data_IF_004330398739
#
_entry.id   IF_004330398739
#
_cell.length_a   1.000
_cell.length_b   1.000
_cell.length_c   1.000
_cell.angle_alpha   90.00
_cell.angle_beta   90.00
_cell.angle_gamma   90.00
#
_symmetry.space_group_name_H-M   'P 1'
#
loop_
_entity.id
_entity.type
_entity.pdbx_description
1 polymer ?
#
# COMPACT_ATOMS: atom_id res chain seq x y z
N UNK A 1 12.20 -1.49 7.83
CA UNK A 1 12.81 0.30 7.52
C UNK A 1 13.55 -0.06 6.51
N UNK A 2 12.47 0.35 5.44
CA UNK A 2 12.90 -0.25 3.82
C UNK A 2 14.21 0.84 3.74
N UNK A 3 15.13 0.06 3.15
CA UNK A 3 16.50 0.39 2.98
C UNK A 3 16.23 0.89 1.32
N UNK A 4 16.63 2.37 0.78
CA UNK A 4 16.42 2.86 -0.33
C UNK A 4 17.37 2.38 -1.04
N UNK A 5 17.59 1.38 -1.52
CA UNK A 5 18.78 1.45 -2.55
C UNK A 5 19.45 2.25 -3.60
N UNK A 6 19.85 3.18 -3.65
CA UNK A 6 19.87 4.07 -4.82
C UNK A 6 20.11 2.86 -6.32
N UNK A 7 20.22 3.04 -7.33
CA UNK A 7 20.19 1.72 -7.89
C UNK A 7 21.90 1.62 -7.93
N UNK A 8 21.83 -0.02 -8.04
CA UNK A 8 23.05 -0.95 -8.23
C UNK A 8 23.89 -0.94 -6.62
N UNK A 9 23.42 -1.10 -5.38
CA UNK A 9 24.23 -1.54 -4.09
C UNK A 9 23.29 -2.58 -3.19
N UNK A 10 23.93 -3.77 -3.10
CA UNK A 10 23.44 -4.50 -2.15
C UNK A 10 23.84 -4.20 -0.69
N UNK A 11 23.85 -4.18 0.03
CA UNK A 11 23.68 -3.86 1.70
C UNK A 11 23.29 -4.78 2.73
N UNK A 12 23.91 -5.52 3.43
CA UNK A 12 23.22 -6.49 4.77
C UNK A 12 23.30 -5.70 5.66
N UNK A 13 22.27 -5.48 6.67
CA UNK A 13 21.87 -4.80 7.79
C UNK A 13 22.73 -5.37 8.76
N UNK A 14 23.78 -4.32 9.73
CA UNK A 14 24.50 -4.20 10.75
C UNK A 14 23.43 -3.60 11.72
N UNK A 15 23.00 -4.07 13.23
CA UNK A 15 22.60 -3.39 14.35
C UNK A 15 23.14 -2.06 14.57
N UNK A 16 22.69 -0.78 14.67
CA UNK A 16 23.25 -0.41 15.63
C UNK A 16 22.35 1.03 15.63
N UNK A 17 21.61 1.28 17.07
CA UNK A 17 20.82 2.87 16.97
C UNK A 17 21.61 3.55 17.94
N UNK A 18 21.57 4.83 17.32
CA UNK A 18 22.21 6.14 18.24
C UNK A 18 21.01 6.85 18.57
N UNK A 19 21.02 7.23 19.77
CA UNK A 19 20.03 8.35 20.02
C UNK A 19 20.67 10.03 20.25
N UNK A 20 20.22 10.94 19.98
CA UNK A 20 20.33 12.20 20.27
C UNK A 20 19.95 12.47 21.58
N UNK A 21 20.48 12.91 22.29
CA UNK A 21 19.68 13.24 23.53
C UNK A 21 19.71 15.36 23.46
N UNK A 22 18.83 15.96 23.87
CA UNK A 22 18.41 17.31 23.68
C UNK A 22 18.03 17.82 24.46
N UNK A 23 17.90 19.34 25.77
CA UNK A 23 17.73 19.31 27.09
C UNK A 23 15.79 20.46 26.92
N UNK A 24 15.02 19.53 27.87
CA UNK A 24 13.52 20.16 27.73
C UNK A 24 13.88 21.76 28.54
N UNK A 25 12.70 22.37 27.76
CA UNK A 25 12.33 23.72 27.74
C UNK A 25 11.11 23.79 28.38
N UNK A 26 10.69 23.96 30.13
CA UNK A 26 9.23 24.04 30.40
C UNK A 26 8.98 25.81 30.46
N UNK A 27 7.67 26.68 30.04
CA UNK A 27 6.79 27.90 29.97
C UNK A 27 5.62 27.07 30.63
N UNK A 28 5.20 27.58 31.58
CA UNK A 28 3.62 27.58 32.37
C UNK A 28 2.96 28.75 31.57
N UNK A 29 1.50 29.40 31.10
CA UNK A 29 1.09 30.64 31.51
C UNK A 29 -0.56 30.27 30.49
N UNK A 30 -1.72 29.87 31.25
CA UNK A 30 -2.67 30.95 30.64
C UNK A 30 -3.40 30.51 29.84
N UNK A 31 -4.55 30.11 29.17
CA UNK A 31 -6.14 30.22 29.51
C UNK A 31 -6.56 31.14 28.43
N UNK A 32 -6.84 30.21 27.15
CA UNK A 32 -7.94 30.47 26.26
C UNK A 32 -8.98 29.25 25.56
N UNK A 33 -9.71 29.14 26.36
CA UNK A 33 -10.69 28.16 26.15
C UNK A 33 -11.75 28.46 24.67
N UNK A 34 -11.10 29.14 23.39
CA UNK A 34 -12.08 28.81 22.24
C UNK A 34 -12.64 27.15 21.88
N UNK A 35 -13.26 26.91 22.20
CA UNK A 35 -14.04 25.28 21.38
C UNK A 35 -13.51 25.33 20.41
N UNK A 36 -12.36 24.56 19.82
CA UNK A 36 -11.86 24.05 18.77
C UNK A 36 -12.85 23.06 18.61
N UNK A 37 -13.52 22.93 17.51
CA UNK A 37 -14.65 22.03 16.79
C UNK A 37 -12.76 21.25 16.61
N UNK A 38 -12.69 20.10 17.01
CA UNK A 38 -11.34 19.48 16.63
C UNK A 38 -12.12 18.68 15.04
N UNK A 39 -11.79 19.20 13.98
CA UNK A 39 -11.67 19.15 12.52
C UNK A 39 -10.89 17.92 12.43
N UNK A 40 -11.39 16.30 12.47
CA UNK A 40 -10.88 15.19 12.65
C UNK A 40 -9.65 15.56 11.52
N UNK A 41 -8.42 15.18 11.96
CA UNK A 41 -7.17 14.75 11.33
C UNK A 41 -7.79 14.02 9.95
N UNK A 42 -7.86 14.42 8.85
CA UNK A 42 -8.23 13.44 7.58
C UNK A 42 -7.15 12.44 7.54
N UNK A 43 -7.37 11.07 7.82
CA UNK A 43 -5.99 10.58 7.69
C UNK A 43 -5.35 10.39 5.73
N UNK A 44 -4.33 10.10 6.14
CA UNK A 44 -3.74 10.33 4.38
C UNK A 44 -3.46 8.79 3.59
N UNK A 45 -4.52 8.42 2.48
CA UNK A 45 -3.98 7.59 2.15
C UNK A 45 -2.76 6.56 1.89
N UNK A 46 -2.64 5.37 2.22
CA UNK A 46 -1.08 4.69 1.65
C UNK A 46 -0.24 5.81 0.46
N UNK A 47 -1.53 5.21 -0.48
CA UNK A 47 -0.89 6.09 -1.48
C UNK A 47 0.03 7.73 -1.23
N UNK A 48 -0.83 8.59 -0.79
CA UNK A 48 -0.76 9.41 -0.18
C UNK A 48 1.01 9.56 0.62
N UNK A 49 0.93 8.66 1.74
CA UNK A 49 1.94 8.35 2.50
C UNK A 49 3.49 7.92 1.71
N UNK A 50 3.00 6.65 0.85
CA UNK A 50 4.56 6.47 -0.36
C UNK A 50 4.75 7.35 -1.50
N UNK A 51 3.25 8.21 -1.79
CA UNK A 51 3.84 9.39 -2.79
C UNK A 51 4.77 10.48 -2.20
N UNK A 52 4.35 10.58 -0.88
CA UNK A 52 5.34 11.45 0.01
C UNK A 52 6.84 11.18 -0.18
N UNK A 53 7.17 9.85 0.34
CA UNK A 53 7.86 9.11 0.20
C UNK A 53 8.94 9.12 -0.90
N UNK A 54 8.31 8.56 -2.46
CA UNK A 54 9.21 8.97 -3.57
C UNK A 54 9.44 10.36 -3.68
N UNK A 55 8.79 11.59 -3.52
CA UNK A 55 8.88 12.50 -3.92
C UNK A 55 10.35 12.97 -3.20
N UNK A 56 10.23 12.55 -1.79
CA UNK A 56 11.45 12.82 -0.84
C UNK A 56 12.77 12.55 -1.39
N UNK A 57 12.57 11.07 -1.61
CA UNK A 57 14.04 10.28 -2.42
C UNK A 57 14.33 10.59 -3.52
N UNK A 58 13.60 10.69 -4.58
CA UNK A 58 13.75 11.06 -5.95
C UNK A 58 13.59 9.86 -6.84
N UNK A 59 12.66 9.00 -6.19
CA UNK A 59 12.33 7.59 -6.91
C UNK A 59 10.89 7.98 -7.56
N UNK A 60 11.10 6.84 -8.72
CA UNK A 60 10.16 6.97 -9.79
C UNK A 60 9.06 7.25 -9.32
N UNK A 61 7.80 8.27 -10.32
CA UNK A 61 6.44 8.16 -9.50
C UNK A 61 6.01 8.52 -11.23
N UNK A 62 5.10 8.13 -11.90
CA UNK A 62 4.64 7.88 -13.25
C UNK A 62 3.49 8.47 -12.76
N UNK A 63 2.75 9.07 -13.52
CA UNK A 63 1.39 10.35 -13.61
C UNK A 63 0.35 9.50 -14.19
N UNK A 64 0.44 8.82 -15.23
CA UNK A 64 -0.60 7.90 -16.00
C UNK A 64 -0.02 6.29 -16.14
N UNK A 65 -0.51 5.02 -16.05
CA UNK A 65 -0.22 3.78 -16.11
C UNK A 65 0.60 3.77 -17.46
N UNK A 66 1.93 2.90 -17.30
CA UNK A 66 3.21 2.18 -18.07
C UNK A 66 3.60 1.28 -17.94
N UNK A 67 3.80 0.76 -19.06
CA UNK A 67 5.08 -0.55 -19.12
C UNK A 67 6.38 0.39 -18.42
N UNK A 68 7.03 -0.41 -17.87
CA UNK A 68 8.51 0.24 -17.07
C UNK A 68 9.55 -1.35 -18.11
N UNK A 69 11.00 -0.90 -18.23
CA UNK A 69 11.62 -1.38 -18.38
C UNK A 69 11.71 -2.50 -17.52
N UNK A 70 12.27 -3.64 -18.35
CA UNK A 70 12.10 -4.88 -17.70
C UNK A 70 13.09 -5.36 -16.47
N UNK A 71 14.51 -4.48 -16.36
CA UNK A 71 15.59 -4.43 -15.31
C UNK A 71 14.51 -4.22 -13.65
N UNK A 72 14.10 -2.51 -14.05
CA UNK A 72 12.60 -1.85 -12.98
C UNK A 72 11.70 -2.92 -12.55
N UNK A 73 11.02 -3.41 -13.82
CA UNK A 73 9.78 -4.18 -13.40
C UNK A 73 10.68 -5.60 -12.44
N UNK A 74 11.63 -6.59 -12.57
CA UNK A 74 12.28 -7.22 -11.91
C UNK A 74 12.92 -6.91 -10.24
N UNK A 75 13.64 -6.08 -10.43
CA UNK A 75 13.46 -5.16 -9.35
C UNK A 75 12.51 -4.87 -8.23
N UNK A 76 11.18 -4.52 -8.84
CA UNK A 76 9.73 -4.34 -7.77
C UNK A 76 9.51 -5.23 -7.64
N UNK A 77 9.70 -6.68 -8.57
CA UNK A 77 9.25 -8.18 -7.94
C UNK A 77 10.05 -8.71 -6.65
N UNK A 78 11.48 -8.21 -7.09
CA UNK A 78 12.39 -8.72 -5.52
C UNK A 78 12.00 -8.04 -4.71
N UNK A 79 11.74 -6.91 -4.82
CA UNK A 79 11.17 -6.09 -3.17
C UNK A 79 10.11 -6.08 -2.52
N UNK A 80 9.21 -7.16 -3.91
CA UNK A 80 7.59 -7.70 -3.14
C UNK A 80 7.80 -8.79 -2.52
N UNK A 81 8.53 -9.85 -3.35
CA UNK A 81 9.15 -11.20 -3.12
C UNK A 81 9.61 -11.03 -1.62
N UNK A 82 10.58 -10.51 -1.19
CA UNK A 82 11.36 -10.05 0.31
C UNK A 82 10.31 -9.67 1.02
N UNK A 83 9.30 -8.58 0.87
CA UNK A 83 8.74 -8.06 2.31
C UNK A 83 7.32 -9.46 2.13
N UNK A 84 7.06 -10.13 1.40
CA UNK A 84 5.91 -11.47 1.31
C UNK A 84 6.80 -12.88 1.90
N UNK A 85 8.02 -12.67 2.24
CA UNK A 85 8.63 -13.75 2.56
C UNK A 85 8.78 -13.10 4.39
N UNK A 86 9.37 -12.36 4.64
CA UNK A 86 9.14 -11.49 6.16
C UNK A 86 7.79 -12.05 6.75
N UNK A 87 6.83 -11.30 6.15
CA UNK A 87 5.85 -12.07 6.86
C UNK A 87 5.24 -12.88 6.86
N UNK A 88 6.05 -13.87 5.94
CA UNK A 88 5.70 -15.61 6.15
C UNK A 88 6.45 -16.14 7.74
N UNK A 89 7.37 -15.37 7.93
CA UNK A 89 8.03 -15.91 8.86
C UNK A 89 7.50 -15.19 10.30
N UNK A 90 6.93 -14.43 10.24
CA UNK A 90 6.06 -14.00 11.22
C UNK A 90 4.48 -14.34 12.07
N UNK A 91 4.02 -14.84 10.56
CA UNK A 91 2.56 -14.89 10.43
C UNK A 91 1.66 -16.08 11.74
N UNK A 92 2.63 -17.14 11.64
CA UNK A 92 1.95 -18.26 12.15
C UNK A 92 2.11 -17.67 13.79
N UNK A 93 3.54 -17.88 14.55
CA UNK A 93 3.50 -17.92 15.73
C UNK A 93 4.55 -16.60 16.01
N UNK A 94 4.64 -15.59 15.15
CA UNK A 94 5.36 -14.27 15.56
C UNK A 94 4.31 -13.24 16.81
N UNK A 95 5.11 -12.24 16.76
CA UNK A 95 4.38 -11.38 17.90
C UNK A 95 3.44 -10.46 16.92
N UNK A 96 2.63 -9.80 17.28
CA UNK A 96 1.63 -9.26 16.65
C UNK A 96 1.69 -7.81 16.08
N UNK A 97 2.84 -7.25 17.01
CA UNK A 97 3.10 -6.18 16.52
C UNK A 97 4.41 -6.04 15.03
N UNK A 98 5.13 -7.41 15.21
CA UNK A 98 6.05 -7.81 13.90
C UNK A 98 5.33 -7.72 12.94
N UNK A 99 4.38 -9.00 12.68
CA UNK A 99 3.16 -9.19 12.28
C UNK A 99 2.81 -7.73 11.74
N UNK A 100 2.03 -6.80 12.33
CA UNK A 100 1.33 -5.65 11.76
C UNK A 100 2.32 -4.94 11.13
N UNK A 101 4.07 -5.13 11.38
CA UNK A 101 5.06 -3.89 11.02
C UNK A 101 5.16 -5.16 9.54
N UNK A 102 5.45 -6.31 9.44
CA UNK A 102 5.47 -6.86 7.90
C UNK A 102 4.43 -6.51 7.36
N UNK A 103 3.27 -6.68 7.43
CA UNK A 103 1.92 -6.36 7.00
C UNK A 103 2.13 -5.15 6.25
N UNK A 104 2.61 -3.87 6.75
CA UNK A 104 2.50 -2.44 6.88
C UNK A 104 3.62 -2.59 5.61
N UNK A 105 4.85 -2.90 5.77
CA UNK A 105 6.22 -3.07 4.78
C UNK A 105 5.61 -3.54 3.02
N UNK A 106 4.54 -4.76 3.12
CA UNK A 106 3.85 -5.44 2.32
C UNK A 106 3.31 -4.32 1.71
N UNK A 107 1.83 -3.88 2.72
CA UNK A 107 1.22 -2.74 1.49
C UNK A 107 1.96 -1.52 0.93
N UNK A 108 2.96 -1.00 1.84
CA UNK A 108 4.45 -0.27 1.30
C UNK A 108 4.50 0.16 -0.25
N UNK A 109 5.49 -1.59 -0.11
CA UNK A 109 5.92 -1.80 -1.74
C UNK A 109 5.35 -2.16 -2.70
N UNK A 110 3.99 -2.37 -2.11
CA UNK A 110 2.61 -2.57 -3.00
C UNK A 110 2.31 -1.31 -4.14
N UNK A 111 1.96 -0.32 -2.84
CA UNK A 111 1.97 0.87 -3.19
C UNK A 111 3.13 1.76 -4.12
N UNK A 112 4.19 1.40 -3.45
CA UNK A 112 5.26 2.25 -4.33
C UNK A 112 5.84 1.43 -5.88
N UNK A 113 5.40 0.22 -5.79
CA UNK A 113 4.99 -0.80 -6.87
C UNK A 113 4.51 0.46 -7.71
N UNK A 114 2.90 0.79 -7.28
CA UNK A 114 2.05 1.44 -8.45
C UNK A 114 2.26 2.51 -8.83
N UNK A 115 2.93 3.57 -7.77
CA UNK A 115 4.11 4.68 -8.33
C UNK A 115 4.94 4.67 -9.66
N UNK A 116 5.51 3.60 -9.30
CA UNK A 116 6.72 3.27 -10.49
C UNK A 116 6.03 3.30 -11.60
N UNK A 117 4.88 2.24 -11.80
CA UNK A 117 3.96 1.98 -12.77
C UNK A 117 2.87 3.44 -13.27
N UNK A 118 2.53 4.10 -12.66
CA UNK A 118 1.81 4.94 -12.69
C UNK A 118 -0.05 4.59 -12.44
N UNK A 119 0.43 3.61 -11.64
CA UNK A 119 -1.17 3.41 -11.46
C UNK A 119 -1.60 3.52 -9.76
N UNK A 120 -2.80 4.25 -10.04
CA UNK A 120 -3.92 5.08 -9.00
C UNK A 120 -4.35 3.51 -8.30
N UNK A 121 -3.65 2.55 -7.32
CA UNK A 121 -4.04 1.61 -6.23
C UNK A 121 -5.22 1.71 -5.83
N UNK A 122 -5.39 2.77 -5.40
CA UNK A 122 -6.71 3.12 -4.78
C UNK A 122 -8.23 2.81 -5.71
N UNK A 123 -7.93 3.51 -6.65
CA UNK A 123 -8.73 2.74 -7.52
C UNK A 123 -9.18 1.49 -8.40
N UNK A 124 -7.97 1.13 -8.34
CA UNK A 124 -7.98 -0.53 -8.69
C UNK A 124 -8.54 -1.50 -7.59
N UNK A 125 -8.31 -1.03 -6.75
CA UNK A 125 -8.57 -1.81 -5.06
C UNK A 125 -10.13 -1.50 -4.69
N UNK A 126 -10.66 -0.15 -5.04
CA UNK A 126 -11.95 0.12 -5.25
C UNK A 126 -13.02 -0.65 -6.23
N UNK A 127 -12.34 -1.46 -7.35
CA UNK A 127 -12.86 -1.68 -8.51
C UNK A 127 -13.05 -2.99 -7.68
N UNK A 128 -11.45 -3.69 -7.47
CA UNK A 128 -11.53 -5.41 -6.86
C UNK A 128 -12.48 -5.26 -6.09
N UNK A 129 -12.88 -4.09 -4.66
CA UNK A 129 -13.77 -4.43 -3.89
C UNK A 129 -15.21 -4.28 -4.29
N UNK A 130 -15.48 -3.64 -5.25
CA UNK A 130 -17.21 -3.49 -5.28
C UNK A 130 -16.76 -4.79 -6.55
N UNK A 131 -16.12 -5.45 -6.93
CA UNK A 131 -16.73 -6.96 -7.87
C UNK A 131 -16.23 -8.05 -6.22
N UNK A 132 -16.19 -8.06 -4.91
CA UNK A 132 -16.07 -8.65 -4.29
C UNK A 132 -17.43 -8.54 -3.74
N UNK A 133 -17.71 -7.36 -2.94
CA UNK A 133 -19.11 -6.98 -2.88
C UNK A 133 -20.27 -7.69 -3.49
N UNK A 134 -19.74 -7.79 -5.06
CA UNK A 134 -20.76 -8.53 -5.60
C UNK A 134 -20.95 -9.48 -5.87
N UNK A 135 -20.58 -9.82 -4.56
CA UNK A 135 -20.48 -11.88 -4.49
C UNK A 135 -21.83 -12.22 -3.75
N UNK A 136 -22.22 -10.91 -2.70
CA UNK A 136 -23.34 -11.42 -1.84
C UNK A 136 -24.83 -11.80 -2.55
N UNK A 137 -25.28 -12.54 -1.67
CA UNK A 137 -26.71 -12.99 -2.07
C UNK A 137 -27.90 -11.78 -2.07
N UNK A 138 -29.00 -12.25 -2.43
CA UNK A 138 -29.74 -10.93 -2.05
C UNK A 138 -30.23 -10.22 -0.60
N UNK A 139 -30.14 -11.33 0.14
CA UNK A 139 -30.04 -10.82 1.83
C UNK A 139 -28.93 -10.19 2.32
N UNK A 140 -27.79 -9.63 1.50
CA UNK A 140 -26.69 -9.44 1.51
C UNK A 140 -25.49 -10.38 2.41
N UNK A 141 -26.07 -11.55 2.25
CA UNK A 141 -24.95 -13.08 2.96
C UNK A 141 -24.00 -13.29 1.94
N UNK A 142 -22.88 -13.93 1.81
CA UNK A 142 -21.90 -14.58 1.33
C UNK A 142 -22.83 -15.93 0.89
N UNK A 143 -23.10 -16.51 -0.34
CA UNK A 143 -23.79 -17.69 -0.55
C UNK A 143 -22.01 -18.50 -0.73
N UNK A 144 -22.29 -19.86 0.59
CA UNK A 144 -20.89 -20.39 0.86
C UNK A 144 -21.00 -21.78 0.30
N UNK A 145 -19.50 -22.64 -0.43
CA UNK A 145 -19.92 -24.31 -0.76
C UNK A 145 -19.35 -24.55 1.34
N UNK A 146 -19.17 -26.16 1.18
CA UNK A 146 -19.05 -26.78 2.44
C UNK A 146 -17.65 -26.71 3.00
N UNK A 147 -16.77 -25.83 2.28
CA UNK A 147 -16.12 -26.22 2.11
C UNK A 147 -15.82 -24.24 3.07
N UNK A 148 -16.34 -23.65 3.49
CA UNK A 148 -16.26 -22.05 3.47
C UNK A 148 -15.87 -21.40 2.55
N UNK A 149 -15.24 -21.83 1.19
CA UNK A 149 -15.64 -21.02 -0.14
C UNK A 149 -16.47 -19.90 -0.21
N UNK A 150 -16.47 -18.68 -0.36
CA UNK A 150 -17.80 -17.72 -1.15
C UNK A 150 -17.49 -17.97 -2.82
N UNK A 151 -19.01 -18.04 -3.26
CA UNK A 151 -19.63 -18.40 -4.60
C UNK A 151 -19.73 -17.40 -4.98
N UNK A 152 -19.52 -17.19 -6.39
CA UNK A 152 -20.54 -15.89 -6.97
C UNK A 152 -21.92 -16.13 -6.85
N UNK A 153 -22.75 -15.17 -6.24
CA UNK A 153 -23.64 -15.08 -6.67
C UNK A 153 -24.02 -14.76 -7.64
N UNK A 154 -25.80 -14.79 -7.91
CA UNK A 154 -26.31 -14.46 -9.11
C UNK A 154 -26.39 -13.14 -9.55
N UNK A 155 -25.75 -12.18 -9.00
CA UNK A 155 -25.56 -10.35 -9.61
C UNK A 155 -24.21 -10.26 -9.71
N UNK A 156 -23.18 -11.68 -9.88
CA UNK A 156 -21.84 -11.52 -9.82
C UNK A 156 -21.36 -10.74 -11.25
N UNK A 157 -20.67 -9.28 -10.57
CA UNK A 157 -19.55 -8.82 -11.71
C UNK A 157 -18.23 -9.02 -11.39
N UNK A 158 -17.68 -9.43 -12.56
CA UNK A 158 -16.55 -9.16 -12.38
C UNK A 158 -15.41 -7.84 -12.44
N UNK A 159 -14.06 -7.55 -11.91
CA UNK A 159 -13.40 -6.57 -12.01
C UNK A 159 -13.28 -6.30 -13.02
N UNK A 160 -13.69 -4.53 -13.69
CA UNK A 160 -13.09 -4.36 -15.14
C UNK A 160 -11.75 -3.73 -15.19
N UNK A 161 -10.61 -4.20 -14.77
CA UNK A 161 -9.36 -3.55 -14.21
C UNK A 161 -9.12 -2.76 -15.62
N UNK A 162 -9.13 -3.04 -16.66
CA UNK A 162 -8.53 -2.48 -18.28
C UNK A 162 -9.36 -1.60 -18.44
N UNK A 163 -11.05 -1.22 -17.92
CA UNK A 163 -11.46 0.13 -18.10
C UNK A 163 -11.08 1.08 -16.73
N UNK A 164 -10.63 0.94 -15.79
CA UNK A 164 -10.35 1.43 -14.49
C UNK A 164 -8.74 2.25 -15.33
N UNK A 165 -7.74 1.09 -15.56
CA UNK A 165 -6.50 1.85 -16.13
C UNK A 165 -6.92 2.57 -17.49
N UNK A 166 -7.90 2.25 -18.19
CA UNK A 166 -8.21 3.37 -19.76
C UNK A 166 -8.35 4.84 -18.69
N UNK A 167 -9.68 4.61 -18.03
CA UNK A 167 -9.55 5.55 -17.20
C UNK A 167 -8.72 6.65 -16.96
N UNK A 168 -7.54 6.04 -16.13
CA UNK A 168 -6.48 6.65 -15.30
C UNK A 168 -5.03 6.99 -17.08
N UNK A 169 -5.59 6.64 -17.84
CA UNK A 169 -5.24 6.99 -19.48
C UNK A 169 -4.15 5.93 -19.92
N UNK A 170 -4.21 4.71 -19.34
CA UNK A 170 -3.82 3.77 -20.00
C UNK A 170 -4.14 3.24 -21.51
N UNK A 171 -3.55 2.90 -22.44
CA UNK A 171 -3.51 2.78 -24.07
C UNK A 171 -2.49 1.66 -24.12
N UNK A 172 -3.71 0.25 -23.72
CA UNK A 172 -2.53 -0.66 -24.33
C UNK A 172 -2.05 -0.66 -25.74
N UNK A 173 -0.79 -1.38 -25.88
CA UNK A 173 0.35 -0.94 -27.11
C UNK A 173 -0.69 -2.07 -27.75
N UNK A 174 -0.69 -1.83 -29.75
CA UNK A 174 -1.29 -2.78 -30.30
C UNK A 174 -0.15 -4.11 -30.40
N UNK A 175 -1.35 -5.53 -30.59
CA UNK A 175 -0.68 -6.76 -30.67
C UNK A 175 0.05 -6.49 -32.05
#
# INVERSE_FOLDING_TARGET
MIAVCPAGGAVRRDHGCVQPSGPQAVIAGTGFRAGARTLGRMRQSPAALVQQFHHAFGLDARRAPAEIPPELAAHRQDLLAEEFAEVSEVAVTGPLDHLAQELADVVYIAYGTALVHGIDLDEVLAEVHRANMSKLGPDHTPVRRPDGKVLKGPHYRAPDIASVLRAQGWTPPEQ
#
